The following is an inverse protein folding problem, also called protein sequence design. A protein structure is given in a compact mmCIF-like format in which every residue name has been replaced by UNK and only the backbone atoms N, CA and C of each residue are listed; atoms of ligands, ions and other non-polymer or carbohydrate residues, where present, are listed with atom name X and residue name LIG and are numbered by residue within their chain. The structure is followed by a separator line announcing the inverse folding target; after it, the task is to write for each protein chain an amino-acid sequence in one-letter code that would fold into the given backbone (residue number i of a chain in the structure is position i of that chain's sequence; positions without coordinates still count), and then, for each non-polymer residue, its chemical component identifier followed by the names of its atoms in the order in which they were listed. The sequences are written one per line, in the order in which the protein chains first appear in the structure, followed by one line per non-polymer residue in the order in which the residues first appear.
data_IF_503418553014
#
_entry.id   IF_503418553014
#
_cell.length_a   1.000
_cell.length_b   1.000
_cell.length_c   1.000
_cell.angle_alpha   90.00
_cell.angle_beta   90.00
_cell.angle_gamma   90.00
#
_symmetry.space_group_name_H-M   'P 1'
#
loop_
_entity.id
_entity.type
_entity.pdbx_description
1 polymer ?
#
# COMPACT_ATOMS: atom_id res chain seq x y z
N UNK A 1 25.49 28.75 5.59
CA UNK A 1 24.19 27.97 5.91
C UNK A 1 23.47 27.53 5.16
N UNK A 2 23.67 26.51 3.72
CA UNK A 2 23.04 26.44 3.11
C UNK A 2 21.74 25.69 3.96
N UNK A 3 20.61 25.42 3.66
CA UNK A 3 19.36 25.10 4.52
C UNK A 3 18.74 23.58 4.66
N UNK A 4 18.99 22.66 5.27
CA UNK A 4 18.29 21.56 5.02
C UNK A 4 17.44 21.72 4.63
N UNK A 5 16.01 22.72 4.04
CA UNK A 5 14.77 22.93 3.69
C UNK A 5 15.65 22.30 2.14
N UNK A 6 16.44 22.86 1.58
CA UNK A 6 16.59 23.23 0.22
C UNK A 6 16.95 21.82 -0.61
N UNK A 7 17.53 20.33 0.36
CA UNK A 7 17.79 19.38 -0.41
C UNK A 7 16.89 17.91 -0.01
N UNK A 8 15.52 18.78 1.20
CA UNK A 8 14.70 17.69 0.84
C UNK A 8 13.94 17.84 -0.37
N UNK A 9 13.91 18.77 -1.28
CA UNK A 9 13.14 19.51 -2.49
C UNK A 9 13.72 19.10 -3.48
N UNK A 10 15.10 18.52 -3.37
CA UNK A 10 15.71 17.93 -4.73
C UNK A 10 15.37 16.62 -4.54
N UNK A 11 15.52 15.79 -3.51
CA UNK A 11 15.41 14.34 -3.29
C UNK A 11 14.09 13.84 -3.79
N UNK A 12 13.06 14.86 -3.56
CA UNK A 12 11.73 14.88 -3.90
C UNK A 12 11.22 15.17 -5.41
N UNK A 13 11.79 16.15 -5.60
CA UNK A 13 11.64 15.90 -6.87
C UNK A 13 12.24 14.72 -7.97
N UNK A 14 13.24 14.37 -7.48
CA UNK A 14 14.03 13.51 -7.97
C UNK A 14 13.07 12.01 -7.69
N UNK A 15 12.66 11.65 -6.81
CA UNK A 15 11.64 10.62 -6.38
C UNK A 15 10.39 10.83 -6.85
N UNK A 16 9.75 11.68 -7.59
CA UNK A 16 8.83 12.21 -8.11
C UNK A 16 9.17 11.48 -9.68
N UNK A 17 10.19 12.23 -9.97
CA UNK A 17 10.57 11.39 -11.87
C UNK A 17 10.76 10.22 -11.98
N UNK A 18 11.73 9.90 -10.70
CA UNK A 18 11.57 8.10 -10.85
C UNK A 18 10.15 7.18 -10.46
N UNK A 19 9.25 7.93 -9.78
CA UNK A 19 7.96 7.21 -9.80
C UNK A 19 6.96 7.20 -11.06
N UNK A 20 7.57 8.92 -11.98
CA UNK A 20 6.91 8.68 -13.44
C UNK A 20 7.38 7.80 -14.19
N UNK A 21 8.51 7.97 -14.09
CA UNK A 21 9.13 7.08 -14.94
C UNK A 21 9.36 5.40 -14.76
N UNK A 22 8.83 4.93 -13.71
CA UNK A 22 8.25 3.43 -13.30
C UNK A 22 7.42 3.28 -13.49
N UNK A 23 6.15 4.65 -13.81
CA UNK A 23 4.60 4.27 -14.07
C UNK A 23 4.65 4.17 -15.71
N UNK A 24 5.60 4.86 -16.31
CA UNK A 24 5.02 5.05 -17.85
C UNK A 24 6.25 3.67 -18.19
N UNK A 25 7.00 3.52 -17.96
CA UNK A 25 7.78 2.22 -18.37
C UNK A 25 6.73 0.79 -17.88
N UNK A 26 5.54 1.08 -17.29
CA UNK A 26 4.88 -0.05 -17.01
C UNK A 26 5.92 -1.18 -16.07
N UNK A 27 6.67 -0.58 -15.00
CA UNK A 27 7.87 -1.37 -13.89
C UNK A 27 6.87 -1.41 -12.76
N UNK A 28 6.61 0.02 -12.43
CA UNK A 28 5.56 0.38 -11.50
C UNK A 28 4.59 -1.26 -11.31
N UNK A 29 3.74 -1.18 -12.50
CA UNK A 29 2.67 -2.33 -12.59
C UNK A 29 3.16 -3.77 -12.54
N UNK A 30 4.32 -4.12 -13.15
CA UNK A 30 5.31 -5.09 -13.26
C UNK A 30 5.50 -5.45 -11.41
N UNK A 31 6.15 -4.47 -10.75
CA UNK A 31 6.39 -4.68 -9.44
C UNK A 31 5.10 -5.37 -8.67
N UNK A 32 4.29 -4.18 -8.89
CA UNK A 32 3.07 -4.51 -8.09
C UNK A 32 2.65 -5.96 -8.71
N UNK A 33 2.22 -6.41 -9.28
CA UNK A 33 1.68 -7.65 -10.20
C UNK A 33 2.74 -8.48 -8.90
N UNK A 34 3.98 -8.77 -9.17
CA UNK A 34 5.26 -9.46 -8.84
C UNK A 34 4.67 -9.62 -7.12
N UNK A 35 4.46 -8.38 -6.42
CA UNK A 35 4.66 -8.36 -5.08
C UNK A 35 3.03 -9.16 -4.43
N UNK A 36 1.95 -8.54 -5.42
CA UNK A 36 0.52 -9.82 -4.93
C UNK A 36 0.53 -10.95 -5.28
N UNK A 37 1.20 -11.46 -6.59
CA UNK A 37 1.36 -12.77 -6.29
C UNK A 37 2.55 -13.30 -5.48
N UNK A 38 3.74 -12.77 -4.92
CA UNK A 38 4.37 -13.37 -3.92
C UNK A 38 3.85 -13.21 -2.51
N UNK A 39 3.06 -12.84 -2.47
CA UNK A 39 2.22 -11.93 -1.04
C UNK A 39 0.93 -13.61 -1.12
N UNK A 40 0.33 -13.48 -1.91
CA UNK A 40 -0.70 -14.39 -2.84
C UNK A 40 -0.03 -15.98 -1.92
N UNK A 41 1.18 -16.18 -2.86
CA UNK A 41 1.63 -17.75 -2.76
C UNK A 41 2.50 -17.55 -1.06
N UNK A 42 2.56 -16.71 -0.26
CA UNK A 42 3.09 -16.70 1.06
C UNK A 42 2.05 -16.66 2.07
N UNK A 43 0.52 -16.76 1.52
CA UNK A 43 -0.88 -17.13 1.96
C UNK A 43 -0.83 -15.83 3.19
N UNK A 44 0.03 -14.42 2.67
CA UNK A 44 -0.54 -13.30 3.18
C UNK A 44 -1.59 -13.04 2.98
N UNK A 45 -2.31 -12.65 1.99
CA UNK A 45 -3.47 -12.55 1.50
C UNK A 45 -4.71 -13.48 2.51
N UNK A 46 -4.57 -14.65 2.64
CA UNK A 46 -5.37 -15.79 2.98
C UNK A 46 -5.39 -15.60 4.59
N UNK A 47 -4.33 -15.40 4.79
CA UNK A 47 -4.20 -14.57 6.18
C UNK A 47 -4.92 -13.80 7.40
N UNK A 48 -4.71 -12.67 6.39
CA UNK A 48 -5.37 -11.21 6.37
C UNK A 48 -7.21 -11.70 6.39
N UNK A 49 -7.73 -12.49 5.66
CA UNK A 49 -8.81 -12.47 4.71
C UNK A 49 -9.47 -13.55 6.25
N UNK A 50 -8.51 -14.42 6.85
CA UNK A 50 -9.29 -15.10 8.29
C UNK A 50 -8.64 -14.06 9.10
N UNK A 51 -8.04 -12.99 9.55
CA UNK A 51 -8.17 -12.14 10.36
C UNK A 51 -9.34 -11.31 10.28
N UNK A 52 -9.55 -10.74 8.86
CA UNK A 52 -10.73 -10.00 9.13
C UNK A 52 -11.89 -10.76 9.22
N UNK A 53 -12.48 -11.92 9.19
CA UNK A 53 -13.28 -12.25 9.75
C UNK A 53 -13.63 -12.92 10.58
N UNK A 54 -12.31 -13.10 11.74
CA UNK A 54 -12.11 -13.26 13.11
C UNK A 54 -12.82 -11.76 13.87
N UNK A 55 -12.41 -10.36 13.00
CA UNK A 55 -12.59 -8.85 13.34
C UNK A 55 -14.23 -8.56 13.49
N UNK A 56 -14.97 -9.72 11.76
CA UNK A 56 -16.67 -9.26 11.79
C UNK A 56 -17.31 -10.30 12.57
N UNK A 57 -16.65 -11.29 13.35
CA UNK A 57 -17.32 -12.58 13.86
C UNK A 57 -17.56 -12.08 15.43
N UNK A 58 -16.18 -11.18 16.06
CA UNK A 58 -15.96 -10.23 16.79
C UNK A 58 -17.15 -9.44 17.26
N UNK A 59 -17.20 -8.08 16.31
CA UNK A 59 -17.83 -7.48 16.35
C UNK A 59 -19.77 -7.47 15.80
N UNK A 60 -20.25 -8.94 15.67
CA UNK A 60 -21.49 -9.09 15.41
C UNK A 60 -21.71 -9.64 16.98
N UNK A 61 -20.92 -9.72 18.10
CA UNK A 61 -21.13 -10.58 19.46
C UNK A 61 -21.23 -9.34 20.54
N UNK A 62 -21.04 -7.87 19.92
CA UNK A 62 -21.12 -6.90 20.97
C UNK A 62 -22.64 -7.09 21.44
N UNK A 63 -23.03 -6.73 22.73
CA UNK A 63 -24.40 -6.16 22.91
C UNK A 63 -24.79 -4.92 23.15
N UNK A 64 -24.04 -3.89 22.25
CA UNK A 64 -24.50 -2.38 22.46
C UNK A 64 -25.13 -2.87 20.66
N UNK A 65 -24.69 -3.68 20.22
CA UNK A 65 -25.39 -3.67 18.29
C UNK A 65 -26.84 -4.65 18.48
N UNK A 66 -26.88 -5.68 19.76
CA UNK A 66 -27.84 -6.41 19.67
C UNK A 66 -29.33 -5.98 20.87
N UNK A 67 -29.17 -4.72 21.51
CA UNK A 67 -30.53 -4.53 22.44
C UNK A 67 -31.11 -3.53 21.34
N UNK A 68 -31.54 -3.68 20.47
CA UNK A 68 -32.80 -2.91 19.19
C UNK A 68 -33.86 -3.79 19.23
N UNK A 69 -33.37 -5.08 18.80
CA UNK A 69 -34.06 -6.16 18.22
C UNK A 69 -35.10 -7.04 19.26
N UNK A 70 -36.31 -6.13 20.20
CA UNK A 70 -37.04 -6.65 20.56
C UNK A 70 -38.16 -6.16 20.18
N UNK A 71 -38.43 -5.43 18.82
CA UNK A 71 -39.71 -5.41 18.35
C UNK A 71 -39.68 -5.30 16.82
N UNK A 72 -40.40 -5.98 16.12
CA UNK A 72 -39.89 -6.57 14.53
C UNK A 72 -40.38 -4.87 13.99
N UNK A 73 -39.62 -4.63 13.28
CA UNK A 73 -39.11 -3.58 12.32
C UNK A 73 -40.40 -3.47 11.18
N UNK A 74 -41.52 -2.37 11.01
CA UNK A 74 -42.61 -2.39 10.16
C UNK A 74 -41.98 -2.14 8.56
N UNK A 75 -42.15 -3.49 8.05
CA UNK A 75 -41.75 -3.31 6.51
C UNK A 75 -42.23 -1.51 5.89
N UNK A 76 -41.64 -0.64 5.44
CA UNK A 76 -41.76 0.20 4.59
C UNK A 76 -40.65 1.45 4.87
N UNK A 77 -39.23 1.39 4.79
CA UNK A 77 -38.48 2.96 4.43
C UNK A 77 -37.17 2.17 4.26
N UNK A 78 -36.55 3.09 3.21
CA UNK A 78 -35.16 3.28 2.44
C UNK A 78 -34.33 3.63 4.03
N UNK A 79 -33.93 2.47 4.60
CA UNK A 79 -32.96 3.02 5.71
C UNK A 79 -31.65 2.80 5.24
N UNK A 80 -31.15 4.31 5.02
CA UNK A 80 -29.60 4.49 5.28
C UNK A 80 -28.64 3.02 5.53
N UNK A 81 -27.61 3.33 4.41
CA UNK A 81 -25.95 2.17 4.18
C UNK A 81 -25.36 2.99 4.63
N UNK A 82 -25.26 3.74 5.48
CA UNK A 82 -24.40 4.92 6.76
C UNK A 82 -23.94 4.14 7.65
N UNK A 83 -24.27 2.95 8.36
CA UNK A 83 -24.14 1.90 8.78
C UNK A 83 -22.88 0.90 8.77
N UNK A 84 -23.12 0.40 7.51
CA UNK A 84 -22.16 -0.89 7.04
C UNK A 84 -21.08 -0.20 6.57
N UNK A 85 -20.54 1.44 6.06
CA UNK A 85 -19.67 1.73 5.36
C UNK A 85 -19.11 2.18 6.32
N UNK A 86 -19.46 2.19 8.22
CA UNK A 86 -18.53 3.01 9.11
C UNK A 86 -18.28 1.37 9.61
N UNK A 87 -18.76 0.69 9.38
CA UNK A 87 -18.26 -0.72 10.13
C UNK A 87 -16.81 -1.54 8.93
N UNK A 88 -16.92 -1.41 7.76
CA UNK A 88 -15.85 -1.76 6.73
C UNK A 88 -14.56 -1.02 6.80
N UNK A 89 -14.81 0.20 6.82
CA UNK A 89 -13.87 1.37 7.37
C UNK A 89 -12.68 1.42 8.60
N UNK A 90 -13.60 0.95 9.98
CA UNK A 90 -13.10 0.81 10.90
C UNK A 90 -12.58 -0.73 10.71
N UNK A 91 -12.81 -1.65 10.31
CA UNK A 91 -12.20 -3.05 10.12
C UNK A 91 -10.64 -2.87 9.47
N UNK A 92 -10.65 -2.02 7.99
CA UNK A 92 -10.39 -1.85 7.24
C UNK A 92 -8.94 -1.40 7.93
N UNK A 93 -9.31 -0.36 8.70
CA UNK A 93 -8.20 0.54 9.78
C UNK A 93 -7.11 -0.38 10.74
N UNK A 94 -7.98 -1.47 11.35
CA UNK A 94 -7.57 -1.96 12.54
C UNK A 94 -6.70 -3.61 11.72
N UNK A 95 -6.96 -3.87 10.24
CA UNK A 95 -6.39 -4.84 9.03
C UNK A 95 -4.98 -3.95 9.05
N UNK A 96 -5.13 -2.70 8.61
CA UNK A 96 -3.94 -2.34 7.67
C UNK A 96 -2.81 -1.85 8.62
N UNK A 97 -2.65 -1.89 9.82
CA UNK A 97 -1.41 -2.08 10.53
C UNK A 97 -1.07 -3.38 10.78
N UNK A 98 -1.75 -4.27 11.29
CA UNK A 98 -1.48 -6.16 11.20
C UNK A 98 -1.08 -6.05 9.96
N UNK A 99 -1.66 -5.54 8.77
CA UNK A 99 -1.00 -6.00 7.14
C UNK A 99 0.21 -5.67 7.67
N UNK A 100 0.65 -4.26 7.09
CA UNK A 100 1.79 -3.80 7.40
C UNK A 100 3.19 -4.50 7.82
N UNK A 101 2.84 -5.06 9.59
CA UNK A 101 3.26 -5.90 9.78
C UNK A 101 4.17 -7.51 9.89
N UNK A 102 2.85 -7.86 9.48
CA UNK A 102 2.86 -9.41 8.90
C UNK A 102 3.28 -9.74 7.57
N UNK A 103 3.49 -8.08 6.78
CA UNK A 103 4.59 -8.70 5.77
C UNK A 103 5.55 -9.53 5.74
N UNK A 104 6.03 -10.61 5.02
CA UNK A 104 6.99 -11.63 5.41
C UNK A 104 8.43 -10.55 4.75
N UNK A 105 9.57 -10.47 5.99
CA UNK A 105 10.80 -10.32 5.75
C UNK A 105 10.77 -10.63 4.16
N UNK A 106 11.10 -11.19 4.04
CA UNK A 106 11.47 -11.51 2.56
C UNK A 106 11.22 -10.86 1.10
N UNK A 107 9.53 -10.96 1.77
CA UNK A 107 9.10 -9.78 0.45
C UNK A 107 9.50 -8.29 0.36
N UNK A 108 9.65 -7.96 1.76
CA UNK A 108 10.03 -6.54 1.82
C UNK A 108 11.20 -6.21 1.55
N UNK A 109 12.08 -7.39 2.04
CA UNK A 109 14.04 -7.17 1.19
C UNK A 109 13.87 -7.27 0.04
N UNK A 110 13.15 -8.05 -1.11
CA UNK A 110 12.63 -8.11 -2.42
C UNK A 110 11.90 -7.05 -2.90
N UNK A 111 11.12 -6.81 -2.17
CA UNK A 111 10.70 -5.65 -2.54
C UNK A 111 11.35 -3.84 -2.61
N UNK A 112 12.43 -3.90 -2.11
CA UNK A 112 12.82 -3.08 -1.92
C UNK A 112 14.51 -3.12 -2.64
N UNK A 113 15.02 -4.60 -3.27
CA UNK A 113 15.72 -4.54 -4.32
C UNK A 113 15.29 -4.43 -5.54
N UNK A 114 13.98 -4.84 -5.77
CA UNK A 114 13.53 -4.27 -7.00
C UNK A 114 13.00 -3.01 -7.61
N UNK A 115 12.59 -1.90 -6.25
CA UNK A 115 12.64 -1.16 -6.60
C UNK A 115 13.89 0.06 -6.41
N UNK A 116 14.86 -0.63 -6.47
CA UNK A 116 16.37 -0.05 -5.91
C UNK A 116 16.76 -0.09 -7.57
N UNK A 117 16.71 -1.40 -7.76
CA UNK A 117 17.11 -1.88 -9.57
C UNK A 117 16.33 -0.80 -10.33
N UNK A 118 15.47 -1.15 -10.24
CA UNK A 118 14.59 -0.08 -11.22
C UNK A 118 14.91 1.27 -11.12
N UNK A 119 14.96 1.61 -10.16
CA UNK A 119 15.96 3.04 -9.94
C UNK A 119 17.27 3.34 -10.50
N UNK A 120 18.03 2.33 -10.07
CA UNK A 120 19.42 2.15 -10.96
C UNK A 120 19.20 2.59 -12.25
N UNK A 121 18.50 1.60 -13.22
CA UNK A 121 18.38 1.40 -14.28
C UNK A 121 17.68 2.87 -14.88
N UNK A 122 16.67 3.60 -14.24
CA UNK A 122 16.00 4.66 -14.75
C UNK A 122 17.89 5.57 -14.98
N UNK A 123 18.03 5.56 -14.06
CA UNK A 123 19.50 6.76 -13.49
C UNK A 123 20.59 6.07 -14.44
N UNK A 124 20.86 5.06 -14.89
CA UNK A 124 21.51 4.74 -16.01
C UNK A 124 21.30 4.73 -17.17
N UNK A 125 19.81 4.64 -17.84
CA UNK A 125 18.76 5.43 -18.84
C UNK A 125 19.06 7.04 -18.67
N UNK A 126 18.66 7.55 -18.30
CA UNK A 126 18.81 9.19 -18.13
C UNK A 126 20.59 9.67 -18.10
N UNK A 127 21.35 8.82 -17.40
CA UNK A 127 22.78 9.19 -17.46
C UNK A 127 23.61 9.05 -18.67
N UNK A 128 23.12 9.31 -20.08
CA UNK A 128 23.62 9.07 -20.96
C UNK A 128 23.47 10.34 -22.10
N UNK A 129 22.63 11.49 -21.57
CA UNK A 129 22.82 12.71 -22.03
C UNK A 129 24.30 13.84 -21.14
N UNK A 130 24.75 14.31 -21.41
CA UNK A 130 26.06 15.16 -21.02
C UNK A 130 27.03 15.03 -20.53
N UNK A 131 28.33 15.82 -20.52
CA UNK A 131 29.74 15.16 -20.79
C UNK A 131 30.39 15.13 -19.18
N UNK A 132 31.02 13.78 -19.32
CA UNK A 132 32.48 13.45 -18.55
C UNK A 132 33.39 13.91 -19.97
N UNK A 133 33.57 15.54 -19.90
CA UNK A 133 34.54 15.85 -20.73
C UNK A 133 35.76 14.87 -19.95
N UNK A 134 36.16 14.46 -21.12
CA UNK A 134 38.04 13.81 -21.58
C UNK A 134 39.04 15.17 -21.09
N UNK A 135 38.96 15.50 -19.96
CA UNK A 135 40.26 16.99 -20.26
C UNK A 135 41.36 15.49 -20.49
N UNK A 136 41.56 15.36 -21.70
CA UNK A 136 42.85 15.01 -21.93
C UNK A 136 43.99 15.79 -21.73
N UNK A 137 44.96 15.40 -20.39
CA UNK A 137 45.95 16.15 -20.20
C UNK A 137 46.83 15.06 -18.82
#
# INVERSE_FOLDING_TARGET
MKSVSENNTAADRVARQVLEHLQESGERDRIKEWLINDLESKGWTAMLFKRAEEICSAQSQDPKFGATSGKPPSVDAPHSMQGDDLTVRNIASQLSKEAMESVPEAVRSKLMQEVLDATREFVARENFESPVKKESK
#
